data_IF_060805023144
#
_entry.id   IF_060805023144
#
_cell.length_a   1.000
_cell.length_b   1.000
_cell.length_c   1.000
_cell.angle_alpha   90.00
_cell.angle_beta   90.00
_cell.angle_gamma   90.00
#
_symmetry.space_group_name_H-M   'P 1'
#
loop_
_entity.id
_entity.type
_entity.pdbx_description
1 polymer ?
#
# COMPACT_ATOMS: atom_id res chain seq x y z
N UNK A 1 -37.89 -10.44 -9.13
CA UNK A 1 -38.23 -8.51 -9.14
C UNK A 1 -36.96 -7.96 -9.00
N UNK A 2 -36.43 -7.32 -10.20
CA UNK A 2 -34.93 -6.49 -10.36
C UNK A 2 -35.49 -4.78 -10.06
N UNK A 3 -36.43 -4.67 -8.91
CA UNK A 3 -37.14 -3.13 -8.38
C UNK A 3 -35.88 -2.07 -8.01
N UNK A 4 -34.65 -1.68 -8.55
CA UNK A 4 -34.42 -0.21 -8.60
C UNK A 4 -35.15 0.62 -8.24
N UNK A 5 -34.45 2.15 -7.54
CA UNK A 5 -35.19 3.27 -7.67
C UNK A 5 -34.59 4.56 -8.29
N UNK A 6 -34.76 4.51 -9.04
CA UNK A 6 -34.10 5.28 -10.16
C UNK A 6 -34.72 6.75 -9.40
N UNK A 7 -33.58 7.64 -9.56
CA UNK A 7 -33.53 9.29 -9.17
C UNK A 7 -33.25 9.81 -10.62
N UNK A 8 -34.01 10.76 -11.36
CA UNK A 8 -33.78 11.52 -12.20
C UNK A 8 -33.57 13.19 -12.06
N UNK A 9 -33.51 13.49 -10.95
CA UNK A 9 -33.39 14.46 -10.48
C UNK A 9 -32.26 14.72 -8.93
N UNK A 10 -32.42 15.57 -8.52
CA UNK A 10 -31.76 15.42 -7.41
C UNK A 10 -32.33 14.51 -5.89
N UNK A 11 -31.45 13.99 -5.46
CA UNK A 11 -32.12 13.20 -4.01
C UNK A 11 -31.40 13.95 -2.66
N UNK A 12 -32.11 14.76 -1.98
CA UNK A 12 -31.89 15.51 -0.79
C UNK A 12 -32.46 14.35 0.49
N UNK A 13 -31.66 14.13 1.06
CA UNK A 13 -31.97 13.30 2.34
C UNK A 13 -31.72 14.34 3.70
N UNK A 14 -32.08 14.46 4.41
CA UNK A 14 -32.19 15.29 5.40
C UNK A 14 -31.23 14.40 6.80
N UNK A 15 -31.80 12.85 6.86
CA UNK A 15 -30.63 12.25 7.90
C UNK A 15 -29.85 10.85 7.19
N UNK A 16 -29.50 10.06 7.66
CA UNK A 16 -28.56 9.16 7.31
C UNK A 16 -29.29 8.24 5.98
N UNK A 17 -28.00 7.90 5.13
CA UNK A 17 -28.75 6.70 3.93
C UNK A 17 -27.91 5.74 4.66
N UNK A 18 -28.48 4.23 4.57
CA UNK A 18 -28.47 3.10 5.02
C UNK A 18 -28.80 2.45 3.23
N UNK A 19 -27.82 1.99 2.77
CA UNK A 19 -27.89 0.68 1.46
C UNK A 19 -26.79 -0.36 2.26
N UNK A 20 -28.07 -1.14 2.32
CA UNK A 20 -27.54 -2.90 3.26
C UNK A 20 -27.47 -2.37 4.83
N UNK A 21 -27.93 -1.36 5.43
CA UNK A 21 -27.59 -0.77 6.57
C UNK A 21 -29.15 -0.54 7.60
N UNK A 22 -29.83 -0.98 8.19
CA UNK A 22 -30.91 -0.86 8.75
C UNK A 22 -30.62 0.55 9.93
N UNK A 23 -29.72 0.71 10.08
CA UNK A 23 -29.43 1.61 10.88
C UNK A 23 -28.29 2.39 11.00
N UNK A 24 -28.21 3.29 9.73
CA UNK A 24 -26.74 3.76 9.83
C UNK A 24 -25.88 5.01 10.65
N UNK A 25 -25.14 5.18 11.45
CA UNK A 25 -24.36 5.40 12.01
C UNK A 25 -23.52 6.77 11.70
N UNK A 26 -23.85 6.92 10.63
CA UNK A 26 -23.14 8.16 9.74
C UNK A 26 -24.17 8.37 8.33
N UNK A 27 -23.95 9.78 7.96
CA UNK A 27 -24.77 10.22 6.48
C UNK A 27 -24.85 9.31 5.56
N UNK A 28 -24.07 8.77 5.17
CA UNK A 28 -24.13 7.35 4.44
C UNK A 28 -23.47 6.16 4.58
N UNK A 29 -24.10 4.99 4.94
CA UNK A 29 -23.66 3.70 5.28
C UNK A 29 -23.93 2.56 3.77
N UNK A 30 -22.96 2.51 3.87
CA UNK A 30 -23.26 1.13 2.52
C UNK A 30 -22.59 0.00 2.93
N UNK A 31 -23.21 -1.47 3.41
CA UNK A 31 -22.83 -2.34 3.68
C UNK A 31 -23.73 -3.71 3.21
N UNK A 32 -22.29 -4.48 2.28
CA UNK A 32 -23.02 -5.79 1.74
C UNK A 32 -22.31 -6.84 2.70
N UNK A 33 -23.16 -7.78 2.54
CA UNK A 33 -22.84 -9.41 3.16
C UNK A 33 -22.88 -10.32 2.04
N UNK A 34 -21.89 -10.43 0.79
CA UNK A 34 -21.89 -11.38 0.01
C UNK A 34 -20.52 -12.36 0.30
N UNK A 35 -20.50 -13.36 0.31
CA UNK A 35 -19.55 -13.89 0.21
C UNK A 35 -19.09 -14.65 -1.32
N UNK A 36 -17.96 -14.17 -1.58
CA UNK A 36 -17.23 -14.75 -2.83
C UNK A 36 -15.99 -13.53 -3.33
N UNK A 37 -15.14 -14.55 -4.19
CA UNK A 37 -14.17 -13.54 -4.57
C UNK A 37 -14.58 -12.86 -5.91
N UNK A 38 -14.33 -11.84 -6.68
CA UNK A 38 -15.04 -11.18 -7.84
C UNK A 38 -14.91 -9.71 -7.97
N UNK A 39 -14.35 -9.01 -8.83
CA UNK A 39 -14.30 -7.75 -9.00
C UNK A 39 -15.43 -6.76 -8.70
N UNK A 40 -16.44 -7.51 -9.27
CA UNK A 40 -18.09 -7.08 -9.38
C UNK A 40 -18.71 -6.84 -7.50
N UNK A 41 -17.86 -7.46 -6.70
CA UNK A 41 -18.67 -7.56 -5.23
C UNK A 41 -18.42 -6.71 -4.66
N UNK A 42 -17.64 -5.20 -4.78
CA UNK A 42 -17.81 -4.55 -3.94
C UNK A 42 -18.62 -3.69 -3.29
N UNK A 43 -18.97 -3.02 -2.15
CA UNK A 43 -20.17 -2.21 -1.80
C UNK A 43 -20.74 -0.72 -2.33
N UNK A 44 -19.18 -0.30 -3.68
CA UNK A 44 -19.43 1.02 -4.05
C UNK A 44 -18.74 0.48 -5.09
N UNK A 45 -19.15 1.16 -6.51
CA UNK A 45 -18.11 1.29 -7.75
C UNK A 45 -18.22 2.89 -8.55
N UNK A 46 -17.14 3.23 -8.12
CA UNK A 46 -17.37 4.58 -8.84
C UNK A 46 -16.51 5.05 -10.27
N UNK A 47 -17.03 5.12 -11.41
CA UNK A 47 -16.80 4.76 -12.61
C UNK A 47 -17.13 6.26 -12.90
N UNK A 48 -15.69 6.79 -13.92
CA UNK A 48 -15.68 8.02 -14.59
C UNK A 48 -15.15 7.28 -16.13
N UNK A 49 -16.36 7.86 -17.11
CA UNK A 49 -16.14 7.30 -18.30
C UNK A 49 -15.57 8.90 -19.09
N UNK A 50 -15.49 10.01 -18.80
CA UNK A 50 -14.91 10.89 -19.07
C UNK A 50 -13.17 10.65 -19.58
N UNK A 51 -13.07 11.09 -20.60
CA UNK A 51 -11.61 10.88 -21.50
C UNK A 51 -10.65 12.35 -21.36
N UNK A 52 -11.40 13.14 -21.27
CA UNK A 52 -10.88 14.75 -20.95
C UNK A 52 -9.52 14.59 -19.85
N UNK A 53 -8.94 15.53 -19.61
CA UNK A 53 -7.78 15.90 -19.17
C UNK A 53 -8.40 16.50 -17.80
N UNK A 54 -7.81 16.40 -16.91
CA UNK A 54 -8.21 16.59 -15.47
C UNK A 54 -9.61 15.86 -14.68
N UNK A 55 -10.39 15.22 -15.68
CA UNK A 55 -11.16 14.08 -15.19
C UNK A 55 -10.89 13.19 -14.07
N UNK A 56 -11.84 13.39 -12.59
CA UNK A 56 -11.35 12.80 -11.74
C UNK A 56 -12.81 11.92 -11.19
N UNK A 57 -12.33 11.07 -10.36
CA UNK A 57 -13.55 9.51 -10.35
C UNK A 57 -14.06 9.88 -8.61
N UNK A 58 -13.25 10.51 -8.06
CA UNK A 58 -13.76 10.78 -6.59
C UNK A 58 -13.04 11.65 -5.86
N UNK A 59 -13.62 12.92 -5.52
CA UNK A 59 -12.73 13.64 -4.65
C UNK A 59 -13.34 13.76 -3.18
N UNK A 60 -11.91 13.83 -2.83
CA UNK A 60 -11.72 13.94 -1.05
C UNK A 60 -11.55 15.01 -0.38
N UNK A 61 -12.57 15.81 0.19
CA UNK A 61 -12.32 17.13 0.85
C UNK A 61 -11.98 16.82 2.18
N UNK A 62 -11.03 17.30 2.55
CA UNK A 62 -10.66 17.59 4.39
C UNK A 62 -10.79 19.14 4.72
N UNK A 63 -11.62 19.50 5.02
CA UNK A 63 -11.60 20.94 5.30
C UNK A 63 -11.52 21.35 6.83
N UNK A 64 -11.25 20.16 8.25
CA UNK A 64 -10.13 20.45 9.01
C UNK A 64 -9.12 20.73 9.08
N UNK A 65 -8.93 22.36 9.96
CA UNK A 65 -7.09 22.61 10.26
C UNK A 65 -6.54 21.34 11.11
N UNK A 66 -7.47 20.61 11.55
CA UNK A 66 -6.52 19.86 12.77
C UNK A 66 -5.38 18.50 12.33
N UNK A 67 -4.80 18.24 13.01
CA UNK A 67 -3.48 18.35 12.98
C UNK A 67 -3.38 16.45 12.73
N UNK A 68 -4.41 15.84 13.05
CA UNK A 68 -5.01 14.19 12.73
C UNK A 68 -6.25 13.95 11.73
N UNK A 69 -5.97 15.09 10.77
CA UNK A 69 -7.46 15.00 9.90
C UNK A 69 -7.23 13.75 8.57
N UNK A 70 -8.18 12.77 8.59
CA UNK A 70 -7.54 12.01 7.85
C UNK A 70 -8.47 11.58 6.59
N UNK A 71 -8.44 11.79 5.20
CA UNK A 71 -9.40 11.36 4.22
C UNK A 71 -9.63 10.59 4.32
N UNK A 72 -8.95 8.97 4.11
CA UNK A 72 -9.23 7.65 4.22
C UNK A 72 -8.90 6.97 5.50
N UNK A 73 -9.26 6.07 6.02
CA UNK A 73 -8.90 5.05 7.13
C UNK A 73 -9.12 3.84 6.18
N UNK A 74 -8.61 2.94 6.49
CA UNK A 74 -8.30 1.49 6.34
C UNK A 74 -8.49 0.36 7.71
N UNK A 75 -9.67 -0.21 8.14
CA UNK A 75 -9.97 -0.70 9.09
C UNK A 75 -10.11 -2.24 8.58
N UNK A 76 -9.32 -3.02 9.56
CA UNK A 76 -9.33 -4.43 9.39
C UNK A 76 -9.96 -5.58 10.56
N UNK A 77 -11.19 -6.08 10.64
CA UNK A 77 -11.81 -7.12 11.66
C UNK A 77 -12.48 -6.24 12.34
N UNK A 78 -12.95 -6.96 13.29
CA UNK A 78 -13.69 -5.91 14.98
C UNK A 78 -12.20 -5.03 15.71
N UNK A 79 -11.42 -4.86 15.06
CA UNK A 79 -11.11 -3.98 16.11
C UNK A 79 -10.49 -2.66 16.01
N UNK A 80 -10.80 -2.04 17.20
CA UNK A 80 -10.80 0.25 17.49
C UNK A 80 -9.93 0.74 16.29
N UNK A 81 -8.48 0.05 15.89
CA UNK A 81 -7.91 0.29 15.61
C UNK A 81 -7.52 0.33 14.21
N UNK A 82 -7.24 1.97 13.27
CA UNK A 82 -7.25 1.92 12.33
C UNK A 82 -5.86 0.93 11.67
N UNK A 83 -5.65 0.07 10.72
CA UNK A 83 -4.62 -0.20 10.01
C UNK A 83 -3.73 0.39 9.67
N UNK A 84 -4.13 1.65 8.49
CA UNK A 84 -3.53 2.70 7.74
C UNK A 84 -4.45 3.44 7.36
N UNK A 85 -4.10 4.63 6.82
CA UNK A 85 -4.93 5.84 6.59
C UNK A 85 -4.24 6.56 5.56
N UNK A 86 -4.53 7.66 4.37
CA UNK A 86 -4.47 8.65 3.54
C UNK A 86 -4.69 10.11 4.25
N UNK A 87 -3.80 10.78 5.02
CA UNK A 87 -4.06 12.20 5.48
C UNK A 87 -3.43 12.84 4.78
N UNK A 88 -4.65 14.03 4.48
CA UNK A 88 -4.01 15.55 4.49
C UNK A 88 -3.46 16.37 4.99
N UNK A 89 -2.47 16.82 4.89
CA UNK A 89 -2.02 17.99 5.27
C UNK A 89 -1.87 19.58 4.86
N UNK A 90 -1.52 20.53 5.35
CA UNK A 90 -1.86 21.90 3.97
C UNK A 90 -0.70 22.28 3.02
N UNK A 91 0.17 21.00 3.10
CA UNK A 91 0.99 21.10 2.06
C UNK A 91 1.63 19.72 1.56
N UNK A 92 1.12 18.09 1.84
CA UNK A 92 1.14 17.46 1.62
C UNK A 92 0.00 16.29 1.41
N UNK A 93 0.45 15.08 0.99
CA UNK A 93 -0.63 13.49 1.35
C UNK A 93 0.84 12.61 1.73
N UNK A 94 0.03 12.26 2.92
CA UNK A 94 0.89 10.87 3.68
C UNK A 94 0.52 10.06 3.60
N UNK A 95 0.63 9.05 2.91
CA UNK A 95 0.06 7.78 3.36
C UNK A 95 0.80 6.50 4.23
N UNK A 96 -0.24 6.50 5.24
CA UNK A 96 0.68 6.02 6.24
C UNK A 96 0.13 3.99 6.50
N UNK A 97 0.71 3.07 5.95
CA UNK A 97 0.39 1.89 6.01
C UNK A 97 0.48 1.13 6.80
N UNK A 98 0.99 1.48 8.33
CA UNK A 98 1.46 0.54 9.35
C UNK A 98 1.67 1.77 10.54
N UNK A 99 1.60 1.57 11.67
CA UNK A 99 1.19 1.96 13.27
C UNK A 99 3.32 1.43 13.40
N UNK A 100 3.88 2.39 13.96
CA UNK A 100 5.01 1.97 14.59
C UNK A 100 5.54 2.22 16.27
N UNK A 101 4.33 2.50 16.84
CA UNK A 101 4.76 3.02 18.23
C UNK A 101 4.84 2.16 19.11
N UNK A 102 5.55 1.76 20.23
CA UNK A 102 6.28 1.05 20.64
C UNK A 102 5.35 0.25 21.74
N UNK A 103 4.11 1.09 21.83
CA UNK A 103 3.23 0.54 22.92
C UNK A 103 1.94 -0.40 22.63
N UNK A 104 2.17 -0.44 20.73
CA UNK A 104 1.96 -1.40 20.07
C UNK A 104 2.22 -2.57 19.86
N UNK A 105 3.94 -2.79 20.07
CA UNK A 105 4.51 -4.09 19.77
C UNK A 105 4.86 -4.43 21.18
N UNK A 106 5.33 -5.64 20.98
CA UNK A 106 5.47 -7.19 21.79
C UNK A 106 6.92 -7.74 21.64
N UNK A 107 7.30 -8.33 21.99
CA UNK A 107 8.51 -9.27 21.49
C UNK A 107 9.81 -9.22 20.39
N UNK A 108 9.90 -7.69 20.81
CA UNK A 108 10.68 -6.94 20.32
C UNK A 108 12.15 -7.69 20.20
N UNK A 109 12.64 -7.84 18.97
CA UNK A 109 14.43 -8.55 19.35
C UNK A 109 15.06 -7.55 18.18
N UNK A 110 16.15 -7.99 18.03
CA UNK A 110 17.01 -7.50 17.08
C UNK A 110 16.87 -8.11 16.02
N UNK A 111 17.10 -7.74 14.61
CA UNK A 111 17.52 -8.03 13.27
C UNK A 111 18.49 -8.42 12.78
N UNK A 112 19.06 -9.62 12.51
CA UNK A 112 20.11 -10.09 12.48
C UNK A 112 20.49 -10.96 11.38
N UNK A 113 19.82 -10.42 10.45
CA UNK A 113 19.82 -11.35 9.06
C UNK A 113 21.00 -10.52 8.26
N UNK A 114 21.25 -11.25 7.64
CA UNK A 114 22.86 -11.00 6.87
C UNK A 114 22.06 -10.37 4.73
N UNK A 115 21.27 -8.75 5.00
CA UNK A 115 20.79 -8.25 4.40
C UNK A 115 21.48 -7.79 3.44
N UNK A 116 22.59 -7.76 3.32
CA UNK A 116 23.47 -7.70 2.30
C UNK A 116 23.91 -8.35 0.92
N UNK A 117 23.58 -10.07 1.76
CA UNK A 117 23.93 -10.70 0.48
C UNK A 117 22.88 -10.96 0.15
N UNK A 118 21.69 -10.92 0.62
CA UNK A 118 20.48 -11.03 -0.25
C UNK A 118 19.91 -9.38 -1.19
N UNK A 119 20.38 -8.21 -0.66
CA UNK A 119 20.46 -7.36 -1.68
C UNK A 119 21.61 -7.48 -3.12
N UNK A 120 23.07 -8.23 -2.68
CA UNK A 120 23.79 -8.73 -3.33
C UNK A 120 23.21 -9.61 -4.74
N UNK A 121 22.27 -10.36 -4.18
CA UNK A 121 21.66 -11.33 -5.17
C UNK A 121 20.00 -10.81 -6.14
N UNK A 122 19.90 -9.38 -5.89
CA UNK A 122 18.76 -8.84 -6.61
C UNK A 122 19.34 -8.97 -7.73
N UNK A 123 18.44 -9.12 -8.55
CA UNK A 123 18.39 -9.45 -10.29
C UNK A 123 17.28 -8.44 -10.76
N UNK A 124 17.63 -7.30 -11.15
CA UNK A 124 17.41 -6.10 -11.77
C UNK A 124 17.02 -6.44 -13.16
N UNK A 125 15.79 -6.44 -14.04
CA UNK A 125 15.45 -6.42 -14.78
C UNK A 125 14.73 -5.55 -15.45
N UNK A 126 14.62 -5.32 -17.04
CA UNK A 126 13.47 -4.44 -18.03
C UNK A 126 12.57 -5.69 -18.86
N UNK A 127 11.18 -5.43 -18.49
CA UNK A 127 10.43 -6.38 -19.03
C UNK A 127 9.56 -5.32 -19.48
N UNK A 128 8.42 -5.88 -20.33
CA UNK A 128 7.28 -5.59 -20.71
C UNK A 128 6.13 -6.60 -20.38
N UNK A 129 4.61 -6.38 -19.82
CA UNK A 129 3.98 -6.68 -19.61
C UNK A 129 3.38 -6.99 -21.08
N UNK A 130 3.09 -8.75 -20.76
CA UNK A 130 2.34 -9.71 -22.04
C UNK A 130 1.40 -8.63 -23.04
N UNK A 131 0.53 -7.71 -21.96
CA UNK A 131 -0.36 -6.70 -22.58
C UNK A 131 -0.16 -5.86 -23.29
N UNK A 132 1.44 -5.46 -23.00
CA UNK A 132 2.14 -4.10 -23.93
C UNK A 132 2.81 -4.65 -25.26
N UNK A 133 2.38 -3.86 -26.36
CA UNK A 133 2.84 -4.15 -27.42
C UNK A 133 4.84 -3.66 -27.61
N UNK A 134 4.99 -4.36 -28.34
CA UNK A 134 6.66 -4.88 -28.88
C UNK A 134 7.45 -3.58 -29.13
N UNK A 135 7.06 -2.64 -29.42
CA UNK A 135 7.21 -1.30 -29.62
C UNK A 135 7.10 0.05 -28.73
N UNK A 136 6.32 -0.57 -27.35
CA UNK A 136 6.37 0.38 -26.04
C UNK A 136 7.72 0.47 -25.21
N UNK A 137 7.76 1.22 -24.66
CA UNK A 137 9.72 1.12 -23.98
C UNK A 137 9.26 0.16 -22.30
N UNK A 138 10.10 -0.47 -22.43
CA UNK A 138 10.26 -1.53 -21.26
C UNK A 138 10.10 -1.30 -20.11
N UNK A 139 9.59 -1.74 -19.14
CA UNK A 139 9.37 -1.58 -17.52
C UNK A 139 11.07 -1.91 -16.92
N UNK A 140 11.24 -0.90 -16.05
CA UNK A 140 12.46 -1.24 -15.16
C UNK A 140 11.32 -2.00 -13.53
N UNK A 141 12.31 -3.66 -13.49
CA UNK A 141 11.89 -4.22 -11.83
C UNK A 141 12.51 -5.32 -12.09
N UNK A 142 11.79 -6.22 -10.44
CA UNK A 142 12.12 -7.17 -10.61
C UNK A 142 11.66 -8.71 -10.91
N UNK A 143 11.78 -9.94 -10.94
CA UNK A 143 10.47 -10.92 -11.52
C UNK A 143 10.68 -11.19 -9.72
N UNK A 144 9.26 -11.10 -9.25
CA UNK A 144 9.40 -11.63 -8.37
C UNK A 144 9.46 -12.61 -7.17
N UNK A 145 8.72 -14.27 -8.29
CA UNK A 145 9.20 -15.53 -8.35
C UNK A 145 10.80 -15.74 -7.81
N UNK A 146 11.93 -14.83 -8.29
CA UNK A 146 13.33 -14.80 -7.68
C UNK A 146 13.99 -14.34 -6.77
N UNK A 147 12.60 -13.56 -5.98
CA UNK A 147 12.95 -12.52 -4.78
C UNK A 147 12.56 -12.19 -3.54
N UNK A 148 11.17 -13.52 -3.79
CA UNK A 148 10.08 -13.48 -2.73
C UNK A 148 11.13 -14.70 -1.22
N UNK A 149 11.65 -15.02 -1.63
CA UNK A 149 12.51 -15.90 -0.69
C UNK A 149 13.83 -14.99 0.07
N UNK A 150 14.11 -14.22 -0.39
CA UNK A 150 14.77 -13.21 0.22
C UNK A 150 13.96 -11.91 0.91
N UNK A 151 12.75 -11.25 -0.08
CA UNK A 151 12.34 -10.37 0.82
C UNK A 151 10.52 -10.74 0.86
N UNK A 152 10.20 -11.61 1.61
CA UNK A 152 8.57 -12.09 1.14
C UNK A 152 7.80 -10.66 1.69
N UNK A 153 7.68 -9.89 2.62
CA UNK A 153 7.62 -8.77 2.87
C UNK A 153 7.07 -7.60 1.57
N UNK A 154 7.87 -7.65 0.62
CA UNK A 154 8.18 -7.02 -0.33
C UNK A 154 7.30 -7.49 -1.45
N UNK A 155 6.97 -8.66 -1.94
CA UNK A 155 6.40 -9.78 -2.63
C UNK A 155 5.46 -10.51 -2.09
N UNK A 156 4.16 -9.86 -1.65
CA UNK A 156 2.68 -10.40 -1.43
C UNK A 156 1.85 -11.15 -2.64
N UNK A 157 1.42 -12.09 -2.02
CA UNK A 157 0.42 -12.59 -3.02
C UNK A 157 -0.53 -12.15 -2.76
N UNK A 158 -1.86 -11.95 -4.34
CA UNK A 158 -3.00 -11.21 -4.40
C UNK A 158 -3.26 -12.42 -5.39
N UNK A 159 -4.75 -12.34 -5.22
CA UNK A 159 -5.80 -13.80 -6.49
C UNK A 159 -5.60 -12.37 -7.65
N UNK A 160 -5.52 -12.97 -8.68
CA UNK A 160 -6.02 -11.90 -9.88
C UNK A 160 -7.41 -12.53 -10.21
N UNK A 161 -7.80 -11.46 -11.35
CA UNK A 161 -9.22 -11.48 -12.04
C UNK A 161 -9.39 -13.27 -12.66
N UNK A 162 -8.36 -14.01 -12.64
CA UNK A 162 -8.51 -15.11 -13.24
C UNK A 162 -8.59 -16.36 -12.37
N UNK A 163 -8.84 -15.85 -11.05
CA UNK A 163 -9.02 -16.49 -9.56
C UNK A 163 -7.32 -17.38 -9.26
N UNK A 164 -6.29 -16.70 -10.42
CA UNK A 164 -4.83 -17.11 -9.75
C UNK A 164 -4.04 -16.58 -9.22
N UNK A 165 -3.08 -17.32 -8.27
CA UNK A 165 -2.03 -16.45 -7.39
C UNK A 165 -1.14 -15.79 -8.17
N UNK A 166 -1.09 -14.35 -8.24
CA UNK A 166 0.19 -13.21 -8.35
C UNK A 166 0.72 -13.35 -7.33
N UNK A 167 2.11 -12.56 -7.58
CA UNK A 167 2.81 -11.68 -6.55
C UNK A 167 2.64 -10.03 -7.16
N UNK A 168 2.94 -9.55 -6.21
CA UNK A 168 2.34 -8.05 -6.03
C UNK A 168 4.18 -7.41 -5.91
N UNK A 169 4.04 -5.82 -6.09
CA UNK A 169 5.52 -5.45 -5.53
C UNK A 169 4.70 -4.42 -4.41
N UNK A 170 5.18 -4.61 -3.21
CA UNK A 170 4.87 -3.64 -1.95
C UNK A 170 6.22 -2.87 -1.39
N UNK A 171 6.34 -1.58 -1.95
CA UNK A 171 8.25 -1.16 -2.01
C UNK A 171 7.92 -0.50 -0.21
N UNK A 172 6.61 -0.53 0.62
CA UNK A 172 6.56 0.06 2.04
C UNK A 172 7.00 -1.86 3.11
N UNK A 173 6.87 -2.88 2.33
CA UNK A 173 7.82 -4.04 2.92
C UNK A 173 9.54 -4.19 2.10
N UNK A 174 10.01 -3.32 1.20
CA UNK A 174 10.93 -3.31 0.77
C UNK A 174 11.73 -2.79 2.35
N UNK A 175 10.91 -1.23 2.44
CA UNK A 175 11.89 -0.20 2.96
C UNK A 175 12.91 -0.69 3.99
N UNK A 176 12.41 -1.19 5.11
CA UNK A 176 13.10 -1.43 6.10
C UNK A 176 14.46 -2.71 5.87
N UNK A 177 14.08 -3.40 4.82
CA UNK A 177 15.40 -4.11 4.06
C UNK A 177 16.34 -2.95 3.61
N UNK A 178 16.31 -1.98 3.08
CA UNK A 178 16.92 -0.84 2.46
C UNK A 178 17.56 0.16 3.52
N UNK A 179 16.94 -0.14 5.06
CA UNK A 179 17.88 0.93 5.58
C UNK A 179 18.37 -0.13 6.71
N UNK A 180 18.12 -0.94 6.72
CA UNK A 180 19.02 -2.45 7.69
C UNK A 180 20.08 -2.35 6.67
N UNK A 181 20.01 -2.72 5.24
CA UNK A 181 21.67 -2.85 4.44
C UNK A 181 22.17 -1.38 4.50
N UNK A 182 21.55 -0.25 4.16
CA UNK A 182 22.35 1.08 4.31
C UNK A 182 23.16 1.08 5.70
N UNK A 183 22.29 0.70 7.20
CA UNK A 183 23.09 0.90 8.33
C UNK A 183 24.25 -0.35 8.26
N UNK A 184 24.34 -1.65 7.69
CA UNK A 184 25.40 -2.65 7.77
C UNK A 184 26.25 -2.27 6.99
N UNK A 185 26.27 -1.37 5.86
CA UNK A 185 26.90 -1.21 4.99
C UNK A 185 28.20 0.35 5.49
N UNK A 186 27.33 0.85 6.71
CA UNK A 186 27.99 2.18 7.14
C UNK A 186 28.75 1.85 7.88
N UNK A 187 28.53 0.41 9.13
CA UNK A 187 29.21 -0.02 10.27
C UNK A 187 30.21 -0.67 8.92
N UNK A 188 30.60 -1.31 8.11
CA UNK A 188 31.31 -1.89 7.12
C UNK A 188 32.56 -0.82 6.84
N UNK A 189 31.81 0.18 6.52
CA UNK A 189 32.57 1.20 5.89
C UNK A 189 33.49 1.93 7.11
N UNK A 190 33.11 2.24 8.21
CA UNK A 190 33.61 2.71 8.76
C UNK A 190 34.66 1.32 9.80
N UNK A 191 34.41 -0.10 9.31
CA UNK A 191 35.43 -0.93 10.11
C UNK A 191 36.01 -1.16 8.76
N UNK A 192 36.59 -0.78 7.60
CA UNK A 192 37.27 -0.40 6.21
C UNK A 192 38.52 0.96 6.63
N UNK A 193 37.70 1.80 7.08
CA UNK A 193 38.36 2.53 7.49
C UNK A 193 39.63 3.16 8.75
N UNK A 194 38.69 2.45 9.94
CA UNK A 194 39.92 1.76 10.98
C UNK A 194 40.83 0.84 10.51
N UNK A 195 40.53 -0.08 9.73
CA UNK A 195 41.82 -0.93 8.73
C UNK A 195 42.99 -0.35 8.41
N UNK A 196 42.21 1.06 6.94
CA UNK A 196 43.18 1.19 6.40
C UNK A 196 43.93 2.58 7.73
N UNK A 197 43.45 3.05 8.42
CA UNK A 197 44.63 3.86 9.53
C UNK A 197 45.40 2.69 10.35
N UNK A 198 44.82 1.52 11.15
CA UNK A 198 45.92 0.86 11.63
C UNK A 198 46.86 0.30 10.62
N UNK A 199 46.63 0.57 9.05
CA UNK A 199 47.79 0.19 8.33
C UNK A 199 48.90 0.90 7.91
N UNK A 200 47.67 1.99 7.71
CA UNK A 200 48.96 3.73 7.63
C UNK A 200 49.87 3.93 8.53
N UNK A 201 49.42 3.54 10.31
CA UNK A 201 49.89 4.00 11.39
C UNK A 201 51.40 2.71 11.66
N UNK A 202 51.54 1.64 11.47
CA UNK A 202 52.22 0.59 11.05
C UNK A 202 53.44 0.36 10.17
N UNK A 203 52.98 1.87 9.06
CA UNK A 203 54.68 1.64 7.85
C UNK A 203 55.20 3.24 8.12
#
# INVERSE_FOLDING_TARGET
>A
QTGGVKVTGDLIVTENVGIGVTNPDVPLSVSINEDGSGIDKGAAKFINTNTGQGATTMHMVQTSSGSFANAVKFWQGGTPTAVGFIRLTTSATQFITSASDLNLKKNITNWSDDTLSKFKALEPKKFRFKTQDTSEDKTLGFIAQNEVDNFPEAYPQFLGEDEKPYYGFNPSGMVPHLMKAIKDLVEKVETLENKITQLENNN
#
